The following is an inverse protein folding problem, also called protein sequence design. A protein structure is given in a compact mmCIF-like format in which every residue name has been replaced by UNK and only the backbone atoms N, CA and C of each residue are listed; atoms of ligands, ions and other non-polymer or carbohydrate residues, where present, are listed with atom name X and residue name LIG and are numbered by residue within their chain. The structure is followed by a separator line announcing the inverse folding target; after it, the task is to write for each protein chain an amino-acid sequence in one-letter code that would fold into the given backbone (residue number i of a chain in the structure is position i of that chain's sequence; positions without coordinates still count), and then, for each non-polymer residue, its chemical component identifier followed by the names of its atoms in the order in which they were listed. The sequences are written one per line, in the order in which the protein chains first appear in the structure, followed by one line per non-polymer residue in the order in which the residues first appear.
data_IF_365589863650
#
_entry.id   IF_365589863650
#
_cell.length_a   1.000
_cell.length_b   1.000
_cell.length_c   1.000
_cell.angle_alpha   90.00
_cell.angle_beta   90.00
_cell.angle_gamma   90.00
#
_symmetry.space_group_name_H-M   'P 1'
#
loop_
_entity.id
_entity.type
_entity.pdbx_description
1 polymer ?
#
# COMPACT_ATOMS: atom_id res chain seq x y z
N UNK A 1 -22.19 -14.42 19.83
CA UNK A 1 -22.88 -13.65 19.28
C UNK A 1 -23.12 -13.20 20.72
N UNK A 2 -22.78 -11.76 20.95
CA UNK A 2 -22.42 -10.59 21.84
C UNK A 2 -21.32 -9.67 21.62
N UNK A 3 -22.59 -8.68 21.06
CA UNK A 3 -21.95 -7.00 21.05
C UNK A 3 -21.37 -6.56 22.37
N UNK A 4 -20.10 -6.36 22.49
CA UNK A 4 -19.75 -5.72 23.89
C UNK A 4 -19.68 -4.95 23.84
N UNK A 5 -21.07 -4.31 24.48
CA UNK A 5 -21.58 -2.85 25.04
C UNK A 5 -20.23 -2.16 25.39
N UNK A 6 -19.54 -1.10 25.05
CA UNK A 6 -18.90 -0.52 25.96
C UNK A 6 -19.54 0.05 26.92
N UNK A 7 -19.21 -0.39 27.91
CA UNK A 7 -19.58 0.42 29.51
C UNK A 7 -18.97 1.18 29.89
N UNK A 8 -19.01 2.23 29.70
CA UNK A 8 -18.47 3.89 30.10
C UNK A 8 -18.39 3.79 31.14
N UNK A 9 -17.70 3.62 32.15
CA UNK A 9 -17.45 3.91 33.46
C UNK A 9 -15.75 4.78 33.98
N UNK A 10 -15.79 5.87 34.35
CA UNK A 10 -14.72 6.28 34.61
C UNK A 10 -14.37 6.60 35.85
N UNK A 11 -12.80 6.22 35.77
CA UNK A 11 -11.93 5.97 37.38
C UNK A 11 -11.57 7.57 36.87
N UNK A 12 -12.17 8.49 37.62
CA UNK A 12 -11.32 9.99 37.90
C UNK A 12 -10.51 10.70 36.86
N UNK A 13 -11.08 11.42 35.92
CA UNK A 13 -10.22 12.12 35.15
C UNK A 13 -10.61 12.42 34.01
N UNK A 14 -11.37 13.48 33.55
CA UNK A 14 -12.33 13.82 32.46
C UNK A 14 -12.16 13.02 30.89
N UNK A 15 -12.08 12.36 30.72
CA UNK A 15 -12.58 12.00 29.17
C UNK A 15 -13.02 11.33 28.61
N UNK A 16 -14.43 11.16 28.01
CA UNK A 16 -14.54 10.40 26.87
C UNK A 16 -13.90 10.52 25.73
N UNK A 17 -13.11 11.76 25.62
CA UNK A 17 -12.39 11.88 24.50
C UNK A 17 -11.05 12.22 24.54
N UNK A 18 -10.42 11.36 25.21
CA UNK A 18 -8.96 10.58 25.02
C UNK A 18 -8.21 9.82 23.20
N UNK A 19 -7.94 10.71 23.19
CA UNK A 19 -7.13 9.95 21.46
C UNK A 19 -7.07 8.74 21.69
N UNK A 20 -5.97 8.22 22.56
CA UNK A 20 -5.54 6.72 22.73
C UNK A 20 -6.29 5.61 23.69
N UNK A 21 -6.41 4.48 23.52
CA UNK A 21 -6.91 3.62 24.95
C UNK A 21 -6.52 2.28 24.64
N UNK A 22 -5.97 1.90 25.72
CA UNK A 22 -5.33 0.56 25.89
C UNK A 22 -6.45 -0.24 26.83
N UNK A 23 -6.59 -1.50 26.56
CA UNK A 23 -7.20 -2.90 27.37
C UNK A 23 -6.41 -2.94 28.44
N UNK A 24 -6.80 -3.20 29.62
CA UNK A 24 -5.95 -2.94 30.90
C UNK A 24 -6.51 -4.47 31.82
N UNK A 25 -5.24 -5.09 32.11
CA UNK A 25 -5.31 -6.76 32.67
C UNK A 25 -4.84 -6.45 34.25
N UNK A 26 -5.44 -7.44 34.59
CA UNK A 26 -4.19 -7.73 35.60
C UNK A 26 -3.24 -8.73 35.26
N UNK A 27 -2.09 -8.93 35.60
CA UNK A 27 -0.96 -9.18 35.25
C UNK A 27 -1.14 -11.02 35.17
N UNK A 28 -1.70 -11.46 35.36
CA UNK A 28 -2.58 -12.96 34.85
C UNK A 28 -3.27 -13.03 33.85
N UNK A 29 -3.64 -11.98 33.22
CA UNK A 29 -4.24 -11.70 31.71
C UNK A 29 -5.77 -11.33 32.03
N UNK A 30 -6.50 -11.35 33.13
CA UNK A 30 -7.42 -10.53 33.25
C UNK A 30 -8.40 -9.55 33.19
N UNK A 31 -9.07 -9.02 31.99
CA UNK A 31 -9.04 -8.05 31.63
C UNK A 31 -10.10 -7.17 32.97
N UNK A 32 -9.72 -5.88 32.91
CA UNK A 32 -10.22 -5.00 34.54
C UNK A 32 -11.28 -4.30 33.37
N UNK A 33 -11.35 -3.60 31.96
CA UNK A 33 -11.24 -2.13 31.41
C UNK A 33 -10.72 -1.60 29.90
N UNK A 34 -10.89 -0.47 30.32
CA UNK A 34 -10.03 0.48 29.12
C UNK A 34 -10.08 1.72 29.89
N UNK A 35 -8.26 2.02 29.59
CA UNK A 35 -7.70 3.09 30.08
C UNK A 35 -7.57 4.22 29.01
N UNK A 36 -7.89 5.72 28.97
CA UNK A 36 -7.51 6.40 27.89
C UNK A 36 -6.62 7.54 28.06
N UNK A 37 -5.84 7.99 27.43
CA UNK A 37 -4.43 9.22 27.10
C UNK A 37 -5.13 9.71 26.21
N UNK A 38 -4.21 10.58 26.17
CA UNK A 38 -3.94 11.61 25.11
C UNK A 38 -2.53 11.64 24.77
N UNK A 39 -1.26 11.07 25.71
CA UNK A 39 -0.04 10.97 25.12
C UNK A 39 -0.38 9.44 24.79
N UNK A 40 0.27 9.28 23.66
CA UNK A 40 0.16 7.73 23.32
C UNK A 40 1.23 6.72 24.01
N UNK A 41 3.04 7.51 24.98
CA UNK A 41 3.49 6.89 25.51
C UNK A 41 3.25 6.90 26.45
N UNK A 42 1.95 7.02 27.36
CA UNK A 42 1.51 6.94 28.80
C UNK A 42 1.72 5.45 29.43
N UNK A 43 1.34 4.31 28.72
CA UNK A 43 1.45 3.25 28.85
C UNK A 43 1.97 2.38 27.32
N UNK A 44 2.63 1.04 28.00
CA UNK A 44 3.46 0.59 26.87
C UNK A 44 2.55 -0.08 25.59
N UNK A 45 3.05 -0.38 24.16
CA UNK A 45 1.75 -0.48 23.41
C UNK A 45 1.95 -2.10 23.61
N UNK A 46 2.31 -3.18 24.45
CA UNK A 46 1.77 -3.97 24.48
C UNK A 46 3.03 -4.63 25.82
N UNK A 47 2.28 -4.39 27.38
CA UNK A 47 3.49 -4.94 27.88
C UNK A 47 3.08 -4.46 29.80
N UNK A 48 3.74 -4.72 30.61
CA UNK A 48 3.12 -3.97 32.01
C UNK A 48 4.19 -2.57 32.46
N UNK A 49 2.93 -2.52 33.42
CA UNK A 49 3.14 -0.69 34.15
C UNK A 49 2.27 -1.10 35.41
N UNK A 50 3.27 -0.87 36.33
CA UNK A 50 2.62 -0.53 37.73
C UNK A 50 1.64 -1.70 38.10
N UNK A 51 2.04 -2.80 37.95
CA UNK A 51 1.19 -4.16 38.04
C UNK A 51 0.48 -4.54 37.22
N UNK A 52 0.33 -4.00 36.47
CA UNK A 52 -1.05 -4.14 35.41
C UNK A 52 -0.16 -4.87 33.91
N UNK A 53 -1.25 -5.54 33.45
CA UNK A 53 -0.71 -5.49 31.73
C UNK A 53 -1.60 -4.99 31.07
N UNK A 54 -0.73 -3.96 30.18
CA UNK A 54 -1.64 -3.15 28.83
C UNK A 54 -1.53 -3.65 27.35
N UNK A 55 -2.58 -3.43 26.42
CA UNK A 55 -2.32 -3.76 25.39
C UNK A 55 -3.39 -2.35 24.29
N UNK A 56 -2.74 -1.93 23.55
CA UNK A 56 -2.63 -0.70 23.02
C UNK A 56 -3.71 -1.02 21.97
N UNK A 57 -4.88 -0.33 21.83
CA UNK A 57 -6.72 -0.70 21.03
C UNK A 57 -6.00 0.34 19.59
N UNK A 58 -5.69 -1.06 18.98
CA UNK A 58 -5.69 -0.41 16.94
C UNK A 58 -6.38 0.23 16.27
N UNK A 59 -6.30 1.18 15.88
CA UNK A 59 -7.57 1.50 15.14
C UNK A 59 -8.30 1.02 13.77
N UNK A 60 -9.48 0.92 13.51
CA UNK A 60 -9.96 0.48 11.94
C UNK A 60 -9.64 1.43 11.14
N UNK A 61 -8.92 1.47 10.34
CA UNK A 61 -8.40 2.48 8.93
C UNK A 61 -9.45 2.44 8.17
N UNK A 62 -10.63 2.06 7.92
CA UNK A 62 -11.78 2.13 7.44
C UNK A 62 -12.16 3.07 7.95
N UNK A 63 -12.73 3.34 9.30
CA UNK A 63 -13.42 4.47 9.51
C UNK A 63 -12.62 5.70 9.94
N UNK A 64 -11.13 5.98 9.26
CA UNK A 64 -10.40 6.79 9.33
C UNK A 64 -11.12 7.94 8.07
N UNK A 65 -10.80 8.91 8.15
CA UNK A 65 -10.79 10.01 7.17
C UNK A 65 -9.39 9.96 6.81
N UNK A 66 -8.77 10.20 4.98
CA UNK A 66 -7.46 10.56 4.70
C UNK A 66 -6.93 11.28 4.97
N UNK A 67 -7.61 12.66 5.75
CA UNK A 67 -6.85 13.93 6.59
C UNK A 67 -6.50 12.71 8.16
N UNK A 68 -7.08 12.26 8.59
CA UNK A 68 -6.64 11.44 9.80
C UNK A 68 -5.38 10.60 9.66
N UNK A 69 -5.87 9.45 8.56
CA UNK A 69 -4.20 8.93 8.12
C UNK A 69 -3.26 9.90 8.06
N UNK A 70 -3.52 11.28 7.39
CA UNK A 70 -2.24 11.44 6.93
C UNK A 70 -1.74 12.39 8.28
N UNK A 71 -2.50 12.36 9.48
CA UNK A 71 -1.79 12.99 10.52
C UNK A 71 -1.04 11.91 11.24
N UNK A 72 -1.73 10.95 11.23
CA UNK A 72 -0.96 10.06 11.91
C UNK A 72 0.22 9.29 11.31
N UNK A 73 -0.36 9.87 10.12
CA UNK A 73 1.10 9.29 9.18
C UNK A 73 2.65 10.28 9.86
N UNK A 74 2.20 11.67 9.54
CA UNK A 74 2.95 12.96 9.70
C UNK A 74 3.40 12.96 11.11
N UNK A 75 2.98 12.36 12.25
CA UNK A 75 3.22 12.34 13.77
C UNK A 75 4.55 11.38 14.06
N UNK A 76 4.10 10.49 13.19
CA UNK A 76 5.20 9.64 13.12
C UNK A 76 4.46 7.60 13.89
N UNK A 77 3.22 8.07 14.30
CA UNK A 77 2.64 6.84 15.25
C UNK A 77 1.70 5.88 14.37
N UNK A 78 1.44 6.26 12.56
CA UNK A 78 0.41 5.77 12.02
C UNK A 78 0.74 3.70 12.65
N UNK A 79 2.21 3.48 12.68
CA UNK A 79 2.90 2.48 12.84
C UNK A 79 2.07 1.16 14.37
N UNK A 80 1.86 2.76 15.09
CA UNK A 80 1.56 1.80 16.77
C UNK A 80 0.12 1.43 16.61
N UNK A 81 -0.50 2.52 15.77
CA UNK A 81 -1.94 2.59 15.40
C UNK A 81 -2.76 1.28 14.25
N UNK A 82 -2.12 1.39 13.39
CA UNK A 82 -2.41 0.64 11.94
C UNK A 82 -1.75 -0.57 11.79
N UNK A 83 -1.74 -1.58 10.89
CA UNK A 83 -1.27 -2.34 10.77
C UNK A 83 -0.78 -2.75 9.01
N UNK A 84 0.24 -3.58 8.70
CA UNK A 84 0.31 -3.83 7.56
C UNK A 84 -1.21 -4.77 6.75
N UNK A 85 -1.72 -4.54 5.73
CA UNK A 85 -2.24 -5.34 5.38
C UNK A 85 -3.98 -4.73 6.05
N UNK A 86 -4.30 -3.59 6.89
CA UNK A 86 -5.33 -2.77 6.95
C UNK A 86 -5.96 -2.26 5.70
N UNK A 87 -7.29 -2.59 5.46
CA UNK A 87 -7.71 -2.38 4.15
C UNK A 87 -8.77 -0.87 4.36
N UNK A 88 -8.63 -0.22 3.50
CA UNK A 88 -9.66 1.04 3.08
C UNK A 88 -10.39 0.99 1.65
N UNK A 89 -12.12 1.18 1.62
CA UNK A 89 -12.02 1.27 0.56
C UNK A 89 -12.01 2.80 -0.09
N UNK A 90 -12.07 2.82 -1.36
CA UNK A 90 -11.63 4.32 -1.95
C UNK A 90 -12.87 4.31 -3.17
N UNK A 91 -13.82 5.05 -3.09
CA UNK A 91 -14.78 5.48 -4.16
C UNK A 91 -14.85 6.60 -5.77
N UNK A 92 -13.88 5.78 -6.54
CA UNK A 92 -13.22 6.94 -7.23
C UNK A 92 -14.78 7.84 -8.03
N UNK A 93 -14.71 8.47 -8.50
CA UNK A 93 -15.52 9.65 -9.45
C UNK A 93 -16.56 8.71 -10.61
N UNK A 94 -16.25 7.97 -11.05
CA UNK A 94 -16.36 6.69 -12.08
C UNK A 94 -17.21 6.31 -11.41
N UNK A 95 -17.72 5.68 -9.67
CA UNK A 95 -18.39 4.99 -9.18
C UNK A 95 -17.55 3.66 -9.40
N UNK A 96 -16.72 3.64 -9.28
CA UNK A 96 -15.99 2.37 -9.33
C UNK A 96 -15.14 2.10 -7.16
N UNK A 97 -16.25 1.28 -6.94
CA UNK A 97 -15.14 0.94 -5.81
C UNK A 97 -13.81 0.12 -5.79
N UNK A 98 -12.98 0.90 -5.19
CA UNK A 98 -11.78 0.23 -5.17
C UNK A 98 -11.18 0.02 -3.63
N UNK A 99 -10.21 -1.28 -3.18
CA UNK A 99 -9.95 -1.38 -2.06
C UNK A 99 -8.37 -1.02 -2.18
N UNK A 100 -8.02 -0.57 -0.44
CA UNK A 100 -6.28 -0.60 -0.84
C UNK A 100 -5.89 -0.68 0.66
N UNK A 101 -4.56 -1.57 0.61
CA UNK A 101 -4.76 -2.13 1.70
C UNK A 101 -3.12 -1.76 1.85
N UNK A 102 -2.68 -1.57 3.59
CA UNK A 102 -1.74 -0.82 3.99
C UNK A 102 -0.16 -2.21 3.52
N UNK A 103 0.65 -1.63 2.67
CA UNK A 103 1.71 -2.77 1.72
C UNK A 103 3.21 -2.71 3.29
N UNK A 104 3.52 -1.67 3.50
CA UNK A 104 3.99 -1.13 4.08
C UNK A 104 4.19 0.19 5.16
N UNK A 105 4.90 0.53 5.83
CA UNK A 105 5.30 1.63 6.92
C UNK A 105 6.92 2.07 6.56
N UNK A 106 7.54 3.21 6.36
CA UNK A 106 8.36 3.95 6.14
C UNK A 106 9.58 3.14 4.68
N UNK A 107 8.55 2.79 3.57
CA UNK A 107 9.39 1.82 2.72
C UNK A 107 9.86 2.68 1.49
N UNK A 108 9.09 3.38 1.10
CA UNK A 108 9.09 4.42 -0.23
C UNK A 108 9.60 5.52 0.04
N UNK A 109 10.83 5.77 -0.63
CA UNK A 109 11.13 7.29 -1.15
C UNK A 109 10.35 8.32 -1.52
N UNK A 110 10.23 9.48 -1.49
CA UNK A 110 9.43 10.64 -1.84
C UNK A 110 10.29 11.62 -2.74
N UNK A 111 9.64 12.27 -3.50
CA UNK A 111 10.36 12.66 -4.43
C UNK A 111 11.59 14.21 -3.87
N UNK A 112 11.21 14.32 -2.94
CA UNK A 112 12.13 15.18 -1.57
C UNK A 112 13.18 14.42 -1.12
N UNK A 113 12.99 13.03 -1.19
CA UNK A 113 14.61 12.39 -0.83
C UNK A 113 13.93 11.84 0.82
N UNK A 114 12.87 12.01 1.26
CA UNK A 114 12.38 11.86 2.43
C UNK A 114 11.61 10.82 2.60
N UNK A 115 11.33 9.44 3.47
CA UNK A 115 10.67 8.52 3.84
C UNK A 115 9.25 8.64 3.56
N UNK A 116 8.37 8.06 2.54
CA UNK A 116 6.76 8.01 2.59
C UNK A 116 6.56 6.78 4.13
N UNK A 117 5.86 7.71 5.08
CA UNK A 117 5.14 6.96 6.66
C UNK A 117 4.63 6.02 6.15
N UNK A 118 3.69 5.51 5.30
CA UNK A 118 2.50 4.59 4.64
C UNK A 118 2.74 4.94 3.62
N UNK A 119 2.76 3.23 2.73
CA UNK A 119 2.75 3.09 1.29
C UNK A 119 1.38 2.03 1.19
N UNK A 120 0.35 2.40 0.40
CA UNK A 120 -0.96 1.92 -0.32
C UNK A 120 -0.62 1.19 -1.43
N UNK A 121 -1.21 0.01 -1.75
CA UNK A 121 -1.23 -0.94 -2.65
C UNK A 121 -3.00 -0.95 -3.35
N UNK A 122 -3.19 -1.61 -3.96
CA UNK A 122 -4.46 -1.92 -4.23
C UNK A 122 -4.51 -3.09 -3.84
N UNK A 123 -5.58 -3.97 -3.72
CA UNK A 123 -6.34 -5.14 -3.18
C UNK A 123 -5.90 -5.99 -4.19
N UNK A 124 -6.91 -5.39 -5.49
CA UNK A 124 -7.28 -5.90 -6.63
C UNK A 124 -6.99 -4.65 -7.66
N UNK A 125 -7.09 -5.45 -9.09
CA UNK A 125 -7.12 -4.28 -10.05
C UNK A 125 -8.27 -3.76 -10.26
N UNK A 126 -7.96 -2.46 -10.88
CA UNK A 126 -9.44 -1.85 -11.69
C UNK A 126 -10.21 -2.64 -12.66
N UNK A 127 -11.48 -2.34 -12.41
CA UNK A 127 -12.55 -3.14 -13.29
C UNK A 127 -11.68 -3.26 -15.23
N UNK A 128 -11.07 -2.14 -15.76
CA UNK A 128 -10.80 -1.64 -16.96
C UNK A 128 -9.41 -2.51 -17.18
N UNK A 129 -9.15 -2.96 -17.74
CA UNK A 129 -7.49 -3.57 -18.48
C UNK A 129 -6.57 -2.62 -19.64
N UNK A 130 -5.61 -2.60 -19.44
CA UNK A 130 -4.63 -1.63 -20.08
C UNK A 130 -3.30 -2.21 -20.67
N UNK A 131 -3.05 -1.67 -21.93
CA UNK A 131 -2.35 -1.69 -22.29
C UNK A 131 -0.46 -1.20 -21.54
N UNK A 132 0.83 -1.51 -21.52
CA UNK A 132 1.45 -0.59 -21.31
C UNK A 132 2.14 -0.14 -22.15
N UNK A 133 2.16 0.01 -23.36
CA UNK A 133 2.68 0.60 -24.67
C UNK A 133 1.69 0.19 -25.87
N UNK A 134 1.23 0.96 -26.53
CA UNK A 134 0.66 0.93 -27.48
C UNK A 134 1.01 -0.03 -28.98
N UNK A 135 2.25 -0.40 -28.66
CA UNK A 135 3.11 -1.24 -29.88
C UNK A 135 4.18 -2.58 -28.83
N UNK A 136 4.80 -3.67 -29.14
CA UNK A 136 5.38 -4.09 -28.80
C UNK A 136 6.81 -3.66 -28.70
N UNK A 137 7.32 -2.53 -27.77
CA UNK A 137 8.36 -1.73 -27.07
C UNK A 137 8.30 -1.75 -25.60
N UNK A 138 9.30 -2.41 -24.74
CA UNK A 138 9.42 -1.67 -23.96
C UNK A 138 10.92 -0.67 -23.94
N UNK A 139 11.24 0.04 -24.58
CA UNK A 139 11.98 0.96 -24.87
C UNK A 139 11.88 2.46 -24.23
N UNK A 140 12.44 2.26 -23.26
CA UNK A 140 12.63 3.41 -21.82
C UNK A 140 12.18 3.06 -20.67
N UNK A 141 11.64 1.63 -20.44
CA UNK A 141 11.04 1.19 -19.19
C UNK A 141 9.58 1.83 -19.12
N UNK A 142 9.26 1.81 -17.38
CA UNK A 142 8.03 2.64 -16.98
C UNK A 142 8.39 4.12 -17.27
N UNK A 143 9.09 4.77 -17.44
CA UNK A 143 9.54 6.22 -17.36
C UNK A 143 8.70 6.35 -18.79
N UNK A 144 8.43 5.95 -19.64
CA UNK A 144 8.51 5.74 -21.39
C UNK A 144 6.89 5.39 -21.32
N UNK A 145 6.48 4.24 -20.43
CA UNK A 145 5.25 3.90 -21.05
C UNK A 145 3.67 4.42 -21.02
N UNK A 146 2.93 4.28 -21.94
CA UNK A 146 2.05 4.97 -22.02
C UNK A 146 1.05 4.22 -20.83
N UNK A 147 1.21 3.96 -20.43
CA UNK A 147 0.06 3.82 -18.93
C UNK A 147 0.63 4.23 -17.55
N UNK A 148 2.51 4.49 -17.46
CA UNK A 148 2.26 5.76 -16.76
C UNK A 148 1.74 6.92 -17.07
N UNK A 149 1.72 7.17 -18.41
CA UNK A 149 1.36 8.98 -18.45
C UNK A 149 -0.59 8.78 -18.29
N UNK A 150 -1.07 7.45 -18.71
CA UNK A 150 -2.40 7.60 -18.48
C UNK A 150 -2.55 6.90 -16.78
N UNK A 151 -2.18 6.57 -16.13
CA UNK A 151 -2.00 6.16 -14.74
C UNK A 151 -1.97 7.47 -13.54
N UNK A 152 -1.15 8.32 -14.29
CA UNK A 152 -0.73 9.70 -13.68
C UNK A 152 -1.56 10.62 -13.91
N UNK A 153 -2.52 10.49 -15.19
CA UNK A 153 -3.11 11.73 -15.87
C UNK A 153 -4.87 10.91 -15.49
N UNK A 154 -5.71 10.31 -16.11
CA UNK A 154 -6.41 9.96 -16.33
C UNK A 154 -7.30 9.66 -15.34
N UNK A 155 -6.24 8.25 -14.70
CA UNK A 155 -6.57 7.18 -13.75
C UNK A 155 -7.08 8.23 -12.44
N UNK A 156 -5.62 8.36 -12.25
CA UNK A 156 -5.21 9.72 -10.92
C UNK A 156 -6.64 10.42 -10.49
N UNK A 157 -6.71 11.29 -12.03
CA UNK A 157 -7.94 12.32 -11.81
C UNK A 157 -9.38 11.61 -11.40
N UNK A 158 -10.07 10.63 -11.43
CA UNK A 158 -10.74 10.10 -10.86
C UNK A 158 -10.57 9.62 -9.29
N UNK A 159 -9.41 9.50 -8.66
CA UNK A 159 -9.26 9.37 -6.84
C UNK A 159 -10.33 10.61 -6.07
N UNK A 160 -10.61 10.53 -5.54
CA UNK A 160 -11.26 11.45 -4.89
C UNK A 160 -10.31 12.56 -4.42
N UNK A 161 -10.76 14.27 -4.32
CA UNK A 161 -10.21 15.51 -3.87
C UNK A 161 -9.28 15.19 -2.53
N UNK A 162 -10.32 14.28 -1.31
CA UNK A 162 -9.58 14.88 -0.24
C UNK A 162 -8.44 13.31 -0.07
N UNK A 163 -8.44 12.78 -0.33
CA UNK A 163 -7.60 11.76 -1.04
C UNK A 163 -6.38 12.51 -1.64
N UNK A 164 -6.60 12.73 -3.14
CA UNK A 164 -5.67 13.86 -3.66
C UNK A 164 -4.72 14.70 -2.93
N UNK A 165 -5.17 15.22 -1.72
CA UNK A 165 -4.36 15.97 -1.09
C UNK A 165 -3.61 15.78 -0.25
N UNK A 166 -3.89 14.88 0.08
CA UNK A 166 -2.70 14.23 1.26
C UNK A 166 -1.76 12.99 -0.01
N UNK A 167 -1.77 12.54 -0.74
CA UNK A 167 -0.85 11.44 -1.88
C UNK A 167 -0.03 12.40 -1.76
N UNK A 168 1.29 11.63 -1.54
CA UNK A 168 2.74 12.47 -2.10
C UNK A 168 3.27 11.65 -2.86
N UNK A 169 4.35 12.46 -3.49
CA UNK A 169 4.77 11.66 -4.55
C UNK A 169 6.03 11.28 -4.40
N UNK A 170 5.76 9.94 -5.27
CA UNK A 170 6.66 8.79 -4.50
C UNK A 170 7.78 8.83 -5.36
N UNK A 171 9.22 8.56 -5.48
CA UNK A 171 10.10 8.62 -5.95
C UNK A 171 10.35 7.12 -6.43
N UNK A 172 10.61 6.37 -8.18
CA UNK A 172 11.02 5.21 -8.11
C UNK A 172 11.75 5.27 -9.00
N UNK A 173 12.45 3.92 -8.85
CA UNK A 173 14.08 3.69 -9.76
C UNK A 173 13.29 2.25 -10.85
N UNK A 174 13.70 2.16 -11.59
CA UNK A 174 13.50 2.02 -13.19
C UNK A 174 14.36 1.19 -14.38
N UNK A 175 14.21 -0.08 -14.44
CA UNK A 175 15.42 -0.23 -15.70
C UNK A 175 14.39 0.19 -16.82
N UNK A 176 15.54 0.75 -17.91
CA UNK A 176 15.27 1.12 -19.06
C UNK A 176 14.23 0.35 -20.17
N UNK A 177 14.67 -0.94 -19.94
CA UNK A 177 14.03 -1.31 -20.53
C UNK A 177 14.82 -1.68 -22.39
N UNK A 178 14.28 -2.39 -23.18
CA UNK A 178 15.12 -2.15 -24.43
C UNK A 178 15.65 -3.51 -24.92
N UNK A 179 15.65 -4.60 -24.16
CA UNK A 179 15.85 -5.67 -23.66
C UNK A 179 17.54 -5.94 -22.96
N UNK A 180 17.54 -4.92 -22.23
CA UNK A 180 18.98 -4.79 -21.01
C UNK A 180 18.43 -3.99 -20.13
N UNK A 181 18.89 -4.54 -18.60
CA UNK A 181 19.37 -3.69 -17.57
C UNK A 181 20.84 -2.93 -17.27
N UNK A 182 20.83 -2.27 -18.31
CA UNK A 182 22.09 -1.48 -18.40
C UNK A 182 21.57 0.19 -17.37
N UNK A 183 20.59 0.74 -17.65
CA UNK A 183 20.47 2.18 -17.13
C UNK A 183 19.21 1.92 -16.05
N UNK A 184 19.36 2.04 -15.56
CA UNK A 184 18.23 2.79 -13.96
C UNK A 184 17.55 4.36 -14.21
N UNK A 185 16.76 4.22 -14.53
CA UNK A 185 15.99 5.27 -14.73
C UNK A 185 15.06 6.39 -13.14
N UNK A 186 14.87 7.20 -12.84
CA UNK A 186 14.69 7.65 -11.45
C UNK A 186 13.20 8.39 -12.65
N UNK A 187 12.40 8.02 -11.73
CA UNK A 187 10.69 8.65 -11.79
C UNK A 187 9.68 8.94 -10.47
N UNK A 188 9.43 9.85 -10.83
CA UNK A 188 8.59 11.04 -9.79
C UNK A 188 6.98 10.74 -10.06
N UNK A 189 6.35 9.91 -8.83
CA UNK A 189 4.93 9.45 -9.90
C UNK A 189 3.87 9.23 -8.16
N UNK A 190 2.34 9.97 -8.71
CA UNK A 190 1.42 9.96 -7.65
C UNK A 190 1.15 8.50 -7.44
N UNK A 191 0.63 7.94 -8.71
CA UNK A 191 0.28 6.37 -8.76
C UNK A 191 1.39 5.59 -9.41
N UNK A 192 1.75 4.64 -9.07
CA UNK A 192 2.65 3.79 -10.06
C UNK A 192 2.67 2.51 -9.99
N UNK A 193 3.10 1.19 -10.19
CA UNK A 193 2.60 -0.03 -10.04
C UNK A 193 3.76 -0.49 -9.45
N UNK A 194 3.68 -1.85 -8.95
CA UNK A 194 4.97 -2.45 -8.10
C UNK A 194 5.47 -3.00 -9.57
N UNK A 195 7.48 -2.95 -9.08
CA UNK A 195 7.86 -3.59 -9.86
C UNK A 195 8.04 -5.45 -9.09
N UNK A 196 8.68 -5.80 -10.37
CA UNK A 196 9.27 -7.54 -9.81
C UNK A 196 9.97 -7.43 -8.41
N UNK A 197 10.52 -7.09 -7.96
CA UNK A 197 11.44 -6.79 -7.00
C UNK A 197 10.82 -6.36 -5.48
N UNK A 198 9.19 -5.24 -5.97
CA UNK A 198 8.64 -4.84 -4.74
C UNK A 198 7.32 -6.11 -4.48
N UNK A 199 7.44 -6.97 -5.69
CA UNK A 199 6.24 -8.15 -5.12
C UNK A 199 7.33 -9.44 -4.88
N UNK A 200 8.33 -9.88 -5.34
CA UNK A 200 8.65 -11.14 -5.46
C UNK A 200 10.08 -11.13 -4.43
N UNK A 201 10.70 -9.93 -4.12
CA UNK A 201 11.94 -9.97 -3.89
C UNK A 201 13.59 -10.35 -4.64
N UNK A 202 13.01 -10.39 -5.87
CA UNK A 202 13.90 -11.45 -6.68
C UNK A 202 13.35 -10.61 -8.36
N UNK A 203 14.26 -10.82 -8.99
CA UNK A 203 14.24 -10.27 -10.98
C UNK A 203 14.47 -11.47 -11.46
N UNK A 204 13.93 -12.36 -11.99
CA UNK A 204 13.80 -13.60 -12.80
C UNK A 204 13.60 -13.05 -14.15
N UNK A 205 13.18 -11.71 -14.21
CA UNK A 205 11.92 -11.65 -16.26
C UNK A 205 12.85 -10.30 -16.14
N UNK A 206 13.22 -9.33 -15.02
CA UNK A 206 14.02 -7.65 -15.35
C UNK A 206 15.56 -8.45 -15.05
N UNK A 207 15.93 -9.49 -14.38
CA UNK A 207 17.46 -9.30 -14.14
C UNK A 207 18.16 -8.61 -13.80
N UNK A 208 17.55 -7.13 -13.45
CA UNK A 208 18.05 -6.49 -12.48
C UNK A 208 17.37 -6.02 -10.63
N UNK A 209 18.09 -5.97 -10.36
CA UNK A 209 17.40 -6.12 -8.79
C UNK A 209 17.47 -4.81 -8.23
N UNK A 210 17.84 -3.49 -8.75
CA UNK A 210 17.64 -2.57 -8.03
C UNK A 210 15.89 -1.66 -8.20
N UNK A 211 15.28 -2.44 -8.78
CA UNK A 211 13.53 -1.66 -8.54
C UNK A 211 13.14 -1.57 -7.19
N UNK A 212 13.77 -1.38 -6.17
CA UNK A 212 13.40 -1.64 -4.50
C UNK A 212 13.37 -2.68 -3.92
N UNK A 213 12.71 -2.72 -2.99
CA UNK A 213 12.32 -4.39 -1.77
C UNK A 213 11.22 -4.51 -2.06
N UNK A 214 11.54 -5.92 -1.37
CA UNK A 214 9.93 -6.55 -1.32
C UNK A 214 9.25 -5.92 -0.49
N UNK A 215 7.55 -5.49 -0.62
CA UNK A 215 6.79 -5.34 0.65
C UNK A 215 6.23 -6.35 1.62
N UNK A 216 6.29 -6.30 2.40
CA UNK A 216 6.18 -7.68 3.43
C UNK A 216 5.00 -8.07 3.42
N UNK A 217 3.67 -7.14 2.82
CA UNK A 217 2.07 -7.80 2.68
C UNK A 217 2.78 -8.95 1.48
N UNK A 218 3.74 -9.71 0.83
CA UNK A 218 3.55 -10.30 -0.29
C UNK A 218 4.41 -11.31 0.88
N UNK A 219 3.90 -12.59 0.57
CA UNK A 219 4.76 -13.66 1.45
C UNK A 219 4.74 -14.96 0.57
N UNK A 220 3.75 -14.70 0.25
CA UNK A 220 3.72 -16.29 -1.25
C UNK A 220 3.09 -16.19 -2.46
N UNK A 221 2.67 -17.17 -2.85
CA UNK A 221 2.03 -16.29 -4.53
C UNK A 221 0.44 -16.04 -4.42
N UNK A 222 0.29 -16.73 -3.12
CA UNK A 222 -1.59 -16.57 -3.17
C UNK A 222 -1.77 -14.72 -2.85
N UNK A 223 -1.02 -14.30 -1.87
CA UNK A 223 -0.69 -12.95 -1.14
C UNK A 223 -0.61 -11.99 -2.44
N UNK A 224 0.06 -12.65 -3.79
CA UNK A 224 -0.21 -11.92 -5.00
C UNK A 224 -1.11 -12.02 -5.94
N UNK A 225 -1.88 -12.71 -5.85
CA UNK A 225 -3.17 -12.60 -6.67
C UNK A 225 -4.24 -11.75 -6.59
N UNK A 226 -4.06 -10.82 -7.84
CA UNK A 226 -5.55 -10.01 -7.98
C UNK A 226 -6.43 -10.23 -8.72
N UNK A 227 -7.61 -9.63 -8.75
CA UNK A 227 -8.70 -10.10 -9.58
C UNK A 227 -9.30 -8.47 -10.49
N UNK A 228 -9.92 -8.91 -11.47
CA UNK A 228 -10.81 -8.21 -12.19
C UNK A 228 -11.82 -8.63 -12.16
N UNK A 229 -13.18 -7.86 -11.65
CA UNK A 229 -14.21 -7.94 -11.85
C UNK A 229 -14.24 -9.53 -11.08
N UNK A 230 -14.11 -9.50 -9.83
CA UNK A 230 -14.02 -10.94 -9.03
C UNK A 230 -13.43 -12.19 -9.54
N UNK A 231 -12.85 -12.07 -10.50
CA UNK A 231 -12.33 -13.39 -10.86
C UNK A 231 -10.28 -12.77 -11.21
N UNK A 232 -9.73 -14.04 -10.47
CA UNK A 232 -8.04 -13.72 -10.51
C UNK A 232 -7.54 -13.76 -12.04
N UNK A 233 -7.07 -12.42 -11.99
CA UNK A 233 -6.44 -12.01 -13.16
C UNK A 233 -4.82 -11.77 -13.56
N UNK A 234 -4.43 -11.74 -14.69
CA UNK A 234 -3.10 -10.97 -14.87
C UNK A 234 -2.85 -9.86 -14.78
N UNK A 235 -1.90 -9.29 -13.95
CA UNK A 235 -1.85 -7.66 -14.46
C UNK A 235 -0.60 -7.23 -13.82
N UNK A 236 0.10 -5.58 -14.89
CA UNK A 236 1.34 -5.16 -14.96
C UNK A 236 1.99 -4.99 -13.91
N UNK A 237 3.65 -4.74 -14.13
CA UNK A 237 4.20 -4.34 -13.11
C UNK A 237 4.80 -3.46 -13.59
N UNK A 238 5.70 -2.32 -13.04
CA UNK A 238 6.66 -1.54 -13.91
C UNK A 238 7.87 -1.82 -14.39
N UNK A 239 8.46 -3.54 -14.25
CA UNK A 239 9.76 -3.36 -14.69
C UNK A 239 9.46 -3.99 -16.11
N UNK A 240 10.27 -3.42 -16.44
CA UNK A 240 10.48 -4.35 -18.29
C UNK A 240 11.08 -5.18 -18.26
N UNK A 241 10.96 -5.97 -19.21
CA UNK A 241 12.02 -7.94 -19.47
C UNK A 241 13.12 -7.27 -19.89
N UNK A 242 14.49 -7.76 -19.32
CA UNK A 242 15.54 -7.73 -19.23
C UNK A 242 15.87 -8.28 -20.45
N UNK A 243 15.43 -9.30 -21.02
CA UNK A 243 16.06 -9.92 -21.82
C UNK A 243 15.05 -9.84 -23.81
N UNK A 244 14.04 -9.20 -23.59
CA UNK A 244 12.95 -8.89 -24.59
C UNK A 244 13.00 -7.59 -24.75
N UNK A 245 12.88 -6.96 -25.35
CA UNK A 245 12.75 -5.45 -25.67
C UNK A 245 11.22 -5.01 -26.09
N UNK A 246 10.20 -6.78 -26.04
CA UNK A 246 8.89 -6.14 -26.42
C UNK A 246 7.88 -6.07 -25.44
N UNK A 247 8.34 -6.86 -24.25
CA UNK A 247 7.65 -7.39 -23.04
C UNK A 247 7.95 -6.07 -21.83
N UNK A 248 7.06 -6.37 -21.00
CA UNK A 248 6.74 -6.03 -19.30
C UNK A 248 6.60 -7.38 -18.49
N UNK A 249 6.91 -7.35 -17.22
CA UNK A 249 6.92 -8.11 -16.27
C UNK A 249 5.49 -8.09 -15.95
N UNK A 250 4.61 -9.30 -15.31
CA UNK A 250 2.97 -9.39 -14.75
C UNK A 250 3.32 -10.67 -13.98
N UNK A 251 2.27 -10.25 -13.20
CA UNK A 251 2.21 -11.25 -12.31
C UNK A 251 0.65 -12.29 -12.92
N UNK A 252 0.77 -13.52 -13.13
CA UNK A 252 -0.15 -14.32 -13.33
C UNK A 252 -1.50 -14.46 -12.28
N UNK A 253 -2.42 -15.35 -13.01
CA UNK A 253 -3.81 -15.55 -11.96
C UNK A 253 -3.26 -16.58 -11.36
N UNK A 254 -2.09 -16.93 -10.81
CA UNK A 254 -1.78 -17.72 -9.37
C UNK A 254 -1.18 -17.73 -9.05
N UNK A 255 -0.88 -15.81 -9.17
CA UNK A 255 0.72 -15.23 -7.95
C UNK A 255 1.78 -15.58 -8.71
N UNK A 256 2.09 -16.03 -9.79
CA UNK A 256 3.75 -16.28 -10.14
C UNK A 256 4.34 -15.18 -11.24
N UNK A 257 5.37 -14.90 -10.70
CA UNK A 257 6.00 -14.08 -12.46
C UNK A 257 6.14 -14.30 -13.41
N UNK A 258 5.57 -13.79 -14.46
CA UNK A 258 5.96 -13.96 -15.89
C UNK A 258 6.08 -12.53 -16.93
N UNK A 259 6.41 -13.15 -18.05
CA UNK A 259 6.59 -11.54 -19.22
C UNK A 259 5.86 -11.67 -20.35
N UNK A 260 4.89 -10.98 -20.77
CA UNK A 260 4.33 -10.29 -21.87
C UNK A 260 4.10 -9.38 -22.80
N UNK A 261 4.08 -9.00 -23.85
CA UNK A 261 3.94 -8.43 -24.93
C UNK A 261 3.20 -6.95 -24.56
N UNK A 262 4.12 -5.67 -24.48
CA UNK A 262 3.69 -4.01 -24.30
C UNK A 262 2.03 -3.65 -24.60
N UNK A 263 2.28 -4.19 -25.85
CA UNK A 263 0.69 -4.05 -26.32
C UNK A 263 -0.35 -4.79 -26.06
N UNK A 264 -0.64 -5.55 -24.94
CA UNK A 264 -1.61 -6.65 -24.29
C UNK A 264 -1.99 -6.08 -23.36
N UNK A 265 -3.56 -6.47 -23.21
CA UNK A 265 -4.51 -6.08 -21.97
C UNK A 265 -4.61 -6.74 -21.40
N UNK A 266 -3.94 -6.17 -19.69
CA UNK A 266 -4.24 -6.90 -18.44
C UNK A 266 -4.59 -5.65 -17.39
N UNK A 267 -4.73 -6.53 -16.22
CA UNK A 267 -5.17 -5.61 -14.82
C UNK A 267 -3.76 -4.67 -14.63
N UNK A 268 -4.64 -3.91 -13.97
CA UNK A 268 -3.58 -2.84 -13.25
C UNK A 268 -4.16 -2.38 -11.76
N UNK A 269 -3.00 -2.63 -11.06
CA UNK A 269 -3.12 -2.99 -9.74
C UNK A 269 -2.34 -1.11 -9.53
N UNK A 270 -2.38 -0.27 -8.89
CA UNK A 270 -1.66 0.98 -8.33
C UNK A 270 -0.94 0.93 -7.20
N UNK A 271 -0.04 1.51 -6.88
CA UNK A 271 0.27 2.21 -5.20
C UNK A 271 -0.16 3.61 -5.09
N UNK A 272 0.48 4.25 -4.12
CA UNK A 272 0.63 5.18 -3.73
C UNK A 272 0.89 5.65 -2.12
N UNK A 273 1.58 6.89 -1.56
CA UNK A 273 1.84 6.98 -0.63
C UNK A 273 1.61 8.14 0.06
N UNK A 274 1.28 8.08 1.56
CA UNK A 274 0.98 9.35 2.26
C UNK A 274 2.02 9.73 3.49
#
# INVERSE_FOLDING_TARGET
MGEGLLVRRGLGGSSDEAAYWWAKYTTDKVFIGYVGSDDIDEYPEAGEQDGYYYELQKKTIEGLTWAEINTLASSGIAKKLLSVGDRKSITLTTNEIIYVKIADFNHDTLSDNTTAPITFIMEDCFKATYQMNSSYTNSGGWKSALLRTTLNSTIYNTFPSDLKAVMKTTRKKRYNGGGSVSTLNTVDDKLWLPSEMELFGSASYTGGTAEGTLYPIYTDNTSRIKKVNGSANWYWTSSAGGSDAGGFVLVDGYGRVSGRSANSYYGVSAGFCI
#
